data_IF_315261255399
#
_entry.id   IF_315261255399
#
_cell.length_a   1.000
_cell.length_b   1.000
_cell.length_c   1.000
_cell.angle_alpha   90.00
_cell.angle_beta   90.00
_cell.angle_gamma   90.00
#
_symmetry.space_group_name_H-M   'P 1'
#
loop_
_entity.id
_entity.type
_entity.pdbx_description
1 polymer ?
#
# COMPACT_ATOMS: atom_id res chain seq x y z
N UNK A 1 3.94 -7.39 5.30
CA UNK A 1 4.96 -7.28 3.81
C UNK A 1 4.81 -5.74 2.95
N UNK A 2 5.49 -5.36 2.75
CA UNK A 2 5.32 -3.81 1.91
C UNK A 2 5.98 -3.94 0.67
N UNK A 3 5.77 -3.56 0.12
CA UNK A 3 6.21 -3.53 -1.56
C UNK A 3 5.75 -2.71 -2.11
N UNK A 4 6.91 -2.36 -3.47
CA UNK A 4 6.00 -1.24 -4.86
C UNK A 4 5.07 -1.39 -5.38
N UNK A 5 4.16 -0.24 -5.54
CA UNK A 5 2.95 -0.43 -6.16
C UNK A 5 2.83 -1.60 -7.49
N UNK A 6 3.85 -1.88 -7.90
CA UNK A 6 3.91 -3.12 -9.01
C UNK A 6 5.15 -3.86 -8.71
N UNK A 7 4.73 -4.72 -7.48
CA UNK A 7 5.67 -6.00 -7.35
C UNK A 7 5.44 -6.88 -8.61
N UNK A 8 7.03 -7.50 -8.31
CA UNK A 8 6.70 -8.69 -9.95
C UNK A 8 6.11 -10.14 -8.90
N UNK A 9 5.85 -11.20 -9.98
CA UNK A 9 5.37 -12.25 -9.51
C UNK A 9 5.39 -13.27 -8.11
N UNK A 10 7.02 -13.49 -8.50
CA UNK A 10 7.85 -14.36 -7.51
C UNK A 10 7.90 -13.34 -5.83
N UNK A 11 8.21 -12.19 -6.29
CA UNK A 11 8.23 -11.62 -4.85
C UNK A 11 6.56 -11.66 -4.17
N UNK A 12 5.62 -11.63 -4.97
CA UNK A 12 4.77 -11.55 -4.48
C UNK A 12 3.77 -13.34 -4.03
N UNK A 13 4.19 -13.96 -4.82
CA UNK A 13 4.12 -15.28 -4.40
C UNK A 13 5.11 -15.56 -2.99
N UNK A 14 6.02 -15.20 -3.07
CA UNK A 14 7.12 -15.53 -1.39
C UNK A 14 6.57 -14.99 -0.63
N UNK A 15 5.89 -13.38 -0.81
CA UNK A 15 5.14 -12.95 0.30
C UNK A 15 3.78 -13.54 0.99
N UNK A 16 3.10 -13.93 -0.44
CA UNK A 16 2.06 -14.82 0.21
C UNK A 16 1.96 -16.01 1.51
N UNK A 17 3.48 -17.05 1.17
CA UNK A 17 3.57 -17.43 1.37
C UNK A 17 3.97 -17.66 3.28
N UNK A 18 4.51 -16.10 3.42
CA UNK A 18 5.10 -15.55 4.49
C UNK A 18 4.41 -15.14 5.37
N UNK A 19 2.87 -14.77 4.87
CA UNK A 19 1.59 -14.58 5.14
C UNK A 19 1.11 -15.59 5.59
N UNK A 20 1.19 -16.43 5.07
CA UNK A 20 0.20 -17.76 5.13
C UNK A 20 1.38 -18.48 6.50
N UNK A 21 2.16 -18.67 6.41
CA UNK A 21 3.11 -19.57 7.32
C UNK A 21 3.02 -18.39 8.90
N UNK A 22 2.97 -17.33 8.74
CA UNK A 22 2.42 -16.35 10.25
C UNK A 22 1.03 -16.82 10.60
N UNK A 23 0.33 -16.70 9.89
CA UNK A 23 -1.13 -17.27 10.35
C UNK A 23 -1.10 -18.69 10.68
N UNK A 24 -0.51 -19.44 9.90
CA UNK A 24 -0.75 -20.69 10.68
C UNK A 24 -0.23 -21.31 11.66
N UNK A 25 0.81 -20.23 12.26
CA UNK A 25 1.37 -20.00 13.76
C UNK A 25 0.95 -19.49 14.69
N UNK A 26 -0.26 -18.01 14.21
CA UNK A 26 -0.97 -17.75 15.01
C UNK A 26 -1.83 -17.63 14.42
N UNK A 27 -3.15 -18.04 14.13
CA UNK A 27 -4.39 -17.69 13.44
C UNK A 27 -4.68 -16.19 13.97
N UNK A 28 -4.37 -15.61 15.50
CA UNK A 28 -5.07 -14.30 15.75
C UNK A 28 -4.17 -13.34 15.11
N UNK A 29 -3.12 -13.87 14.89
CA UNK A 29 -2.01 -12.58 14.35
C UNK A 29 -2.70 -11.93 12.24
N UNK A 30 -2.63 -10.63 12.41
CA UNK A 30 -3.27 -9.87 11.48
C UNK A 30 -1.88 -9.56 10.46
N UNK A 31 -2.35 -10.27 9.27
CA UNK A 31 -0.90 -10.49 8.49
C UNK A 31 -1.54 -9.43 7.14
N UNK A 32 -0.61 -8.68 6.49
CA UNK A 32 -1.00 -7.86 5.17
C UNK A 32 -0.21 -7.80 4.64
N UNK A 33 -0.60 -7.33 2.95
CA UNK A 33 0.40 -7.27 1.89
C UNK A 33 -0.03 -5.65 1.55
N UNK A 34 0.98 -4.91 1.85
CA UNK A 34 0.52 -3.51 1.70
C UNK A 34 1.37 -2.80 0.70
N UNK A 35 0.47 -2.05 0.03
CA UNK A 35 0.97 -0.81 -1.16
C UNK A 35 0.44 0.23 -0.87
N UNK A 36 1.88 1.13 -0.95
CA UNK A 36 1.66 2.57 -0.19
C UNK A 36 0.98 3.69 -1.16
N UNK A 37 0.56 3.42 -2.31
CA UNK A 37 0.08 4.12 -3.03
C UNK A 37 -1.03 3.23 -4.17
N UNK A 38 -1.94 3.62 -4.76
CA UNK A 38 -2.19 3.22 -5.95
C UNK A 38 -2.00 3.78 -7.27
N UNK A 39 -1.37 3.31 -8.65
CA UNK A 39 -0.48 4.18 -9.09
C UNK A 39 -1.57 4.11 -10.75
N UNK A 40 -2.89 3.73 -10.15
CA UNK A 40 -3.99 3.66 -11.23
C UNK A 40 -5.12 4.95 -11.50
N UNK A 41 -5.30 4.91 -9.50
CA UNK A 41 -6.46 6.19 -9.10
C UNK A 41 -6.48 6.21 -7.39
N UNK A 42 -7.28 6.51 -7.35
CA UNK A 42 -7.59 7.08 -5.73
C UNK A 42 -8.22 5.57 -5.03
N UNK A 43 -9.06 4.80 -5.78
CA UNK A 43 -9.88 3.82 -5.32
C UNK A 43 -9.21 2.96 -5.30
N UNK A 44 -9.28 1.72 -4.15
CA UNK A 44 -8.57 0.02 -4.69
C UNK A 44 -9.40 -0.28 -5.82
N UNK A 45 -10.12 0.06 -6.15
CA UNK A 45 -10.62 -0.98 -7.68
C UNK A 45 -10.18 -0.45 -8.84
N UNK A 46 -8.95 0.47 -9.12
CA UNK A 46 -8.48 1.30 -9.80
C UNK A 46 -7.35 0.23 -9.99
N UNK A 47 -6.65 -0.26 -8.96
CA UNK A 47 -5.35 -1.17 -9.07
C UNK A 47 -5.97 -2.12 -10.28
N UNK A 48 -4.89 -2.08 -11.32
CA UNK A 48 -5.00 -2.76 -12.67
C UNK A 48 -3.59 -3.16 -13.28
N UNK A 49 -2.55 -3.43 -12.21
CA UNK A 49 -1.27 -4.08 -12.56
C UNK A 49 -1.49 -6.01 -12.65
N UNK A 50 -1.51 -6.28 -13.32
CA UNK A 50 -1.47 -7.56 -13.96
C UNK A 50 -0.67 -8.42 -13.67
N UNK A 51 0.33 -8.69 -13.61
CA UNK A 51 1.47 -9.84 -13.13
C UNK A 51 0.92 -10.57 -11.39
N UNK A 52 1.17 -9.76 -11.00
CA UNK A 52 0.54 -10.40 -9.54
C UNK A 52 -0.80 -10.71 -9.17
N UNK A 53 -2.07 -10.45 -10.09
CA UNK A 53 -3.41 -10.67 -9.60
C UNK A 53 -3.44 -12.24 -9.97
N UNK A 54 -2.98 -13.21 -10.57
CA UNK A 54 -2.66 -14.46 -10.16
C UNK A 54 -3.02 -15.35 -8.74
N UNK A 55 -2.05 -14.40 -7.83
CA UNK A 55 -1.67 -14.96 -6.77
C UNK A 55 -2.70 -13.95 -5.56
N UNK A 56 -2.71 -12.37 -5.63
CA UNK A 56 -4.16 -12.12 -4.51
C UNK A 56 -5.25 -11.85 -5.29
N UNK A 57 -5.98 -11.72 -5.23
CA UNK A 57 -7.34 -10.37 -5.46
C UNK A 57 -7.28 -9.31 -4.93
N UNK A 58 -6.43 -8.25 -5.57
CA UNK A 58 -6.38 -7.33 -4.98
C UNK A 58 -7.38 -6.20 -5.25
N UNK A 59 -8.61 -6.70 -5.17
CA UNK A 59 -9.72 -5.94 -5.03
C UNK A 59 -10.79 -6.49 -3.79
N UNK A 60 -10.70 -7.50 -3.48
CA UNK A 60 -11.66 -8.13 -2.71
C UNK A 60 -10.81 -8.79 -1.61
N UNK A 61 -9.30 -9.08 -1.22
CA UNK A 61 -8.71 -9.69 -0.49
C UNK A 61 -8.61 -8.75 0.40
N UNK A 62 -9.11 -9.42 1.78
CA UNK A 62 -9.01 -8.45 3.08
C UNK A 62 -7.19 -8.40 3.65
N UNK A 63 -6.57 -9.16 3.08
CA UNK A 63 -4.68 -9.03 3.81
C UNK A 63 -4.10 -8.25 2.47
N UNK A 64 -4.54 -7.86 2.24
CA UNK A 64 -4.15 -6.84 0.83
C UNK A 64 -4.51 -5.08 1.13
N UNK A 65 -3.97 -4.69 1.27
CA UNK A 65 -4.38 -3.22 1.72
C UNK A 65 -3.35 -2.12 0.28
N UNK A 66 -4.18 -1.52 -0.25
CA UNK A 66 -3.54 -0.30 -1.08
C UNK A 66 -4.09 1.40 -0.72
N UNK A 67 -2.78 2.10 -0.51
CA UNK A 67 -3.50 3.58 -0.21
C UNK A 67 -3.95 3.69 0.59
N UNK A 68 -5.05 4.06 0.81
CA UNK A 68 -5.55 4.94 2.10
C UNK A 68 -6.05 3.40 2.80
N UNK A 69 -6.13 2.28 2.20
CA UNK A 69 -6.28 1.02 3.14
C UNK A 69 -5.44 0.97 4.02
N UNK A 70 -4.10 1.04 3.65
CA UNK A 70 -2.58 0.91 4.01
C UNK A 70 -2.32 1.22 5.16
N UNK A 71 -2.65 3.02 4.73
CA UNK A 71 -2.02 3.71 5.96
C UNK A 71 -2.99 3.96 6.62
N UNK A 72 -4.57 3.81 6.60
CA UNK A 72 -5.31 4.03 7.64
C UNK A 72 -5.23 2.98 8.70
N UNK A 73 -4.90 1.72 8.21
CA UNK A 73 -4.29 0.46 9.08
C UNK A 73 -2.83 0.82 10.28
N UNK A 74 -2.43 1.66 9.34
CA UNK A 74 -1.33 1.85 10.33
C UNK A 74 -1.32 3.34 11.48
N UNK A 75 -2.33 3.81 11.44
CA UNK A 75 -2.56 5.59 11.52
C UNK A 75 -4.29 5.64 11.77
N UNK A 76 -4.96 5.00 11.96
CA UNK A 76 -6.41 5.38 11.45
C UNK A 76 -6.58 5.70 10.61
N UNK A 77 -8.74 6.16 10.89
CA UNK A 77 -8.93 6.74 9.58
C UNK A 77 -8.63 8.18 9.25
N UNK A 78 -8.38 8.35 7.68
CA UNK A 78 -7.52 9.90 7.41
C UNK A 78 -6.22 9.88 7.70
N UNK A 79 -6.01 8.62 8.01
CA UNK A 79 -4.23 9.24 8.18
C UNK A 79 -3.12 9.35 6.65
N UNK A 80 -4.32 8.21 5.72
CA UNK A 80 -3.82 8.88 4.75
C UNK A 80 -3.51 9.85 3.88
N UNK A 81 -4.91 11.09 4.14
CA UNK A 81 -5.22 12.49 3.81
C UNK A 81 -3.89 13.25 4.56
N UNK A 82 -3.77 13.19 5.90
CA UNK A 82 -2.94 13.96 6.71
C UNK A 82 -1.33 13.59 5.78
N UNK A 83 -1.08 12.77 5.32
CA UNK A 83 0.19 12.49 4.80
C UNK A 83 0.27 12.95 3.73
N UNK A 84 -0.95 13.30 3.05
CA UNK A 84 -1.01 14.07 1.97
C UNK A 84 -0.43 15.08 1.67
N UNK A 85 -1.26 15.71 2.81
CA UNK A 85 -1.18 17.36 3.08
C UNK A 85 0.10 17.83 3.66
N UNK A 86 0.53 16.73 4.73
CA UNK A 86 2.34 17.22 5.08
C UNK A 86 2.98 17.01 3.76
N UNK A 87 2.62 16.24 2.86
CA UNK A 87 3.68 16.40 1.50
C UNK A 87 3.67 17.21 1.05
N UNK A 88 2.24 17.82 0.76
CA UNK A 88 2.15 19.10 0.07
C UNK A 88 2.20 20.39 0.73
N UNK A 89 2.76 20.22 1.49
CA UNK A 89 2.47 21.75 2.37
C UNK A 89 4.40 21.88 2.28
N UNK A 90 5.18 20.58 2.59
CA UNK A 90 6.56 20.71 2.51
C UNK A 90 7.17 20.70 0.97
N UNK A 91 6.33 20.09 0.32
CA UNK A 91 6.33 20.69 -1.33
C UNK A 91 6.14 21.79 -1.85
N UNK A 92 5.43 22.46 -1.22
CA UNK A 92 5.51 23.99 -1.93
C UNK A 92 6.37 24.83 -1.10
N UNK A 93 6.51 24.54 -0.13
CA UNK A 93 8.16 25.23 1.04
C UNK A 93 9.34 25.17 0.61
N UNK A 94 9.52 23.92 -0.09
CA UNK A 94 10.79 23.93 -1.15
C UNK A 94 10.50 24.60 -2.37
N UNK A 95 9.20 24.25 -2.84
CA UNK A 95 9.40 24.87 -4.34
C UNK A 95 9.46 26.44 -4.12
N UNK A 96 9.07 27.24 -3.42
CA UNK A 96 9.59 28.64 -2.76
C UNK A 96 10.99 29.08 -2.47
N UNK A 97 11.59 27.94 -1.71
CA UNK A 97 12.92 28.16 -1.57
C UNK A 97 13.68 27.96 -3.22
N UNK A 98 13.19 27.25 -3.89
CA UNK A 98 13.79 26.91 -5.16
C UNK A 98 13.68 28.49 -6.28
N UNK A 99 12.95 28.89 -6.40
CA UNK A 99 12.34 30.09 -6.48
C UNK A 99 13.21 31.41 -6.08
N UNK A 100 13.83 31.46 -4.80
CA UNK A 100 14.16 32.34 -4.11
C UNK A 100 15.68 32.21 -4.71
N UNK A 101 16.24 31.34 -5.23
CA UNK A 101 17.84 31.29 -5.25
C UNK A 101 18.22 31.76 -6.48
#
# INVERSE_FOLDING_TARGET
SIKTVKPNIDQTAEAKRDLLKLKLHDPDSNVYFGLYYNPYGDHRDDYSWGPPMGIFDFHSDPSVLIGSDYWDVLGGEGFYAEILDIAGTVGNECRQMLENL
#
